data_IF_855421756943
#
_entry.id   IF_855421756943
#
_cell.length_a   1.000
_cell.length_b   1.000
_cell.length_c   1.000
_cell.angle_alpha   90.00
_cell.angle_beta   90.00
_cell.angle_gamma   90.00
#
_symmetry.space_group_name_H-M   'P 1'
#
loop_
_entity.id
_entity.type
_entity.pdbx_description
1 polymer ?
#
# COMPACT_ATOMS: atom_id res chain seq x y z
N UNK A 1 -6.84 -23.78 -17.53
CA UNK A 1 -5.96 -24.32 -17.80
C UNK A 1 -4.30 -24.08 -18.80
N UNK A 2 -2.91 -23.49 -18.49
CA UNK A 2 -2.48 -23.24 -19.63
C UNK A 2 -1.47 -24.30 -19.63
N UNK A 3 -1.39 -24.97 -21.08
CA UNK A 3 -1.01 -26.37 -22.13
C UNK A 3 0.54 -26.41 -21.18
N UNK A 4 0.96 -27.82 -21.27
CA UNK A 4 2.33 -27.86 -20.68
C UNK A 4 3.63 -27.45 -21.43
N UNK A 5 4.48 -27.26 -20.61
CA UNK A 5 5.42 -26.23 -21.05
C UNK A 5 5.07 -24.86 -21.66
N UNK A 6 3.89 -24.04 -21.70
CA UNK A 6 3.47 -23.17 -21.52
C UNK A 6 3.74 -21.45 -20.24
N UNK A 7 3.34 -22.34 -19.37
CA UNK A 7 3.39 -21.85 -18.00
C UNK A 7 4.52 -20.55 -17.78
N UNK A 8 5.21 -20.44 -18.25
CA UNK A 8 6.45 -19.46 -17.65
C UNK A 8 6.09 -18.34 -18.61
N UNK A 9 5.48 -18.82 -19.99
CA UNK A 9 4.94 -17.03 -20.89
C UNK A 9 3.86 -16.68 -20.56
N UNK A 10 3.04 -17.55 -20.01
CA UNK A 10 1.35 -17.14 -20.29
C UNK A 10 2.04 -15.99 -18.46
N UNK A 11 2.99 -16.99 -17.64
CA UNK A 11 2.84 -16.03 -16.41
C UNK A 11 3.26 -14.71 -17.19
N UNK A 12 4.41 -14.66 -17.33
CA UNK A 12 5.46 -13.52 -17.87
C UNK A 12 4.07 -12.55 -18.20
N UNK A 13 3.41 -12.86 -19.52
CA UNK A 13 2.31 -12.33 -20.11
C UNK A 13 1.44 -11.60 -18.92
N UNK A 14 0.96 -12.29 -18.02
CA UNK A 14 0.02 -11.54 -16.92
C UNK A 14 1.05 -11.07 -15.89
N UNK A 15 1.98 -10.82 -15.32
CA UNK A 15 3.15 -10.13 -14.84
C UNK A 15 3.15 -8.75 -15.44
N UNK A 16 3.34 -8.71 -16.99
CA UNK A 16 2.97 -7.51 -17.92
C UNK A 16 2.16 -6.63 -17.87
N UNK A 17 1.01 -7.63 -17.80
CA UNK A 17 -0.23 -6.52 -17.78
C UNK A 17 -0.63 -5.98 -16.63
N UNK A 18 0.09 -6.64 -15.07
CA UNK A 18 0.29 -6.35 -13.67
C UNK A 18 0.76 -4.93 -14.01
N UNK A 19 1.93 -5.08 -14.15
CA UNK A 19 3.17 -4.15 -13.68
C UNK A 19 2.65 -2.83 -14.20
N UNK A 20 1.32 -2.90 -15.31
CA UNK A 20 0.63 -1.47 -15.74
C UNK A 20 -0.03 -0.79 -14.98
N UNK A 21 -0.79 -1.66 -13.55
CA UNK A 21 -1.25 -1.26 -12.34
C UNK A 21 -0.48 -0.20 -11.78
N UNK A 22 -1.38 0.76 -11.05
CA UNK A 22 -1.08 1.40 -10.10
C UNK A 22 -0.30 0.92 -8.80
N UNK A 23 0.93 0.80 -8.31
CA UNK A 23 1.60 0.19 -7.56
C UNK A 23 0.89 -0.38 -5.88
N UNK A 24 0.34 0.94 -5.58
CA UNK A 24 -0.25 1.29 -4.31
C UNK A 24 -1.86 0.80 -4.43
N UNK A 25 -2.18 1.01 -5.97
CA UNK A 25 -3.78 0.41 -5.61
C UNK A 25 -3.72 -1.28 -5.72
N UNK A 26 -3.23 -1.64 -6.19
CA UNK A 26 -2.59 -2.82 -6.50
C UNK A 26 -2.60 -3.81 -4.71
N UNK A 27 -1.58 -2.87 -4.35
CA UNK A 27 -0.85 -3.17 -2.46
C UNK A 27 -2.43 -3.33 -1.75
N UNK A 28 -3.37 -1.95 -2.07
CA UNK A 28 -4.11 -1.50 -1.13
C UNK A 28 -5.50 -2.55 -1.52
N UNK A 29 -5.52 -3.13 -2.61
CA UNK A 29 -6.75 -4.17 -2.98
C UNK A 29 -6.28 -5.21 -2.07
N UNK A 30 -5.00 -5.67 -2.25
CA UNK A 30 -4.38 -7.00 -1.56
C UNK A 30 -4.58 -7.15 -0.07
N UNK A 31 -4.31 -5.89 0.58
CA UNK A 31 -4.13 -5.63 2.21
C UNK A 31 -5.94 -5.72 2.09
N UNK A 32 -6.86 -5.37 1.82
CA UNK A 32 -8.39 -5.15 1.49
C UNK A 32 -8.63 -6.86 1.64
N UNK A 33 -8.24 -7.27 0.79
CA UNK A 33 -8.81 -8.66 0.86
C UNK A 33 -8.12 -9.83 1.93
N UNK A 34 -7.17 -9.07 2.03
CA UNK A 34 -6.05 -9.97 3.90
C UNK A 34 -7.19 -10.13 4.59
N UNK A 35 -7.69 -8.67 4.64
CA UNK A 35 -8.74 -8.34 5.91
C UNK A 35 -9.62 -8.88 5.92
N UNK A 36 -10.94 -8.86 4.54
CA UNK A 36 -11.96 -9.80 4.36
C UNK A 36 -11.55 -11.07 4.71
N UNK A 37 -10.66 -11.85 4.10
CA UNK A 37 -10.72 -12.94 4.58
C UNK A 37 -10.26 -13.84 5.88
N UNK A 38 -9.35 -12.32 6.93
CA UNK A 38 -8.91 -12.78 7.65
C UNK A 38 -7.74 -13.35 8.24
N UNK A 39 -7.30 -13.22 7.32
CA UNK A 39 -5.43 -13.35 7.02
C UNK A 39 -4.93 -11.84 7.56
N UNK A 40 -4.00 -12.23 8.36
CA UNK A 40 -3.51 -10.99 8.96
C UNK A 40 -3.90 -9.55 9.46
N UNK A 41 -4.97 -9.78 9.45
CA UNK A 41 -5.80 -8.31 8.96
C UNK A 41 -5.67 -7.54 10.23
N UNK A 42 -4.81 -7.78 11.51
CA UNK A 42 -3.99 -6.58 12.11
C UNK A 42 -3.06 -5.70 11.54
N UNK A 43 -2.23 -6.75 11.01
CA UNK A 43 -0.88 -5.48 9.64
C UNK A 43 -1.64 -5.17 8.57
N UNK A 44 -2.91 -5.76 8.19
CA UNK A 44 -3.02 -5.64 6.66
C UNK A 44 -3.78 -4.49 6.89
N UNK A 45 -4.78 -4.16 8.19
CA UNK A 45 -5.31 -2.82 8.35
C UNK A 45 -3.65 -1.65 9.12
N UNK A 46 -3.45 -2.11 9.49
CA UNK A 46 -2.57 -0.86 10.33
C UNK A 46 -1.88 -0.63 9.00
N UNK A 47 -1.53 -1.80 8.04
CA UNK A 47 -1.17 -0.91 6.86
C UNK A 47 -1.36 0.24 6.07
N UNK A 48 -2.94 -0.13 5.81
CA UNK A 48 -3.37 0.70 5.06
C UNK A 48 -4.05 2.09 6.37
N UNK A 49 -3.90 1.70 7.21
CA UNK A 49 -4.00 3.49 8.27
C UNK A 49 -3.06 4.08 8.07
N UNK A 50 -1.67 3.50 8.15
CA UNK A 50 -0.53 4.15 7.89
C UNK A 50 -0.20 4.83 6.55
N UNK A 51 -0.53 3.98 5.63
CA UNK A 51 -0.42 4.91 4.04
C UNK A 51 -1.05 5.95 4.16
N UNK A 52 -2.25 5.80 5.05
CA UNK A 52 -3.45 6.96 4.70
C UNK A 52 -3.06 8.14 5.63
N UNK A 53 -2.31 7.89 6.71
CA UNK A 53 -1.41 9.40 7.82
C UNK A 53 -0.56 9.39 7.08
N UNK A 54 0.01 8.66 6.01
CA UNK A 54 1.49 8.88 5.44
C UNK A 54 1.56 10.27 4.45
N UNK A 55 -0.02 10.17 3.83
CA UNK A 55 -0.15 11.30 3.01
C UNK A 55 -0.79 12.66 3.32
N UNK A 56 -0.96 12.73 4.72
CA UNK A 56 -1.84 13.71 5.41
C UNK A 56 -0.37 14.95 5.44
N UNK A 57 -1.03 16.34 5.67
CA UNK A 57 -0.22 17.33 5.99
C UNK A 57 0.61 17.06 7.26
N UNK A 58 -0.26 16.64 8.38
CA UNK A 58 -0.22 16.92 9.80
C UNK A 58 1.00 16.04 9.93
N UNK A 59 1.47 14.30 9.01
CA UNK A 59 2.33 13.71 9.29
C UNK A 59 4.19 14.85 8.57
N UNK A 60 3.34 15.00 7.95
CA UNK A 60 5.06 15.54 7.14
C UNK A 60 5.29 17.06 8.67
N UNK A 61 4.20 17.65 9.02
CA UNK A 61 4.65 19.23 10.24
C UNK A 61 4.73 18.28 11.47
N UNK A 62 4.66 17.46 11.54
CA UNK A 62 5.03 16.20 12.82
C UNK A 62 6.49 15.92 12.70
N UNK A 63 6.78 15.47 11.57
CA UNK A 63 8.21 14.71 11.56
C UNK A 63 9.18 16.07 11.04
N UNK A 64 8.81 17.16 10.66
CA UNK A 64 9.44 18.32 10.38
C UNK A 64 10.00 19.26 11.79
N UNK A 65 9.08 19.34 12.08
CA UNK A 65 9.33 19.40 14.15
C UNK A 65 10.11 18.94 14.83
N UNK A 66 9.46 17.53 14.70
CA UNK A 66 10.30 16.06 15.52
C UNK A 66 12.00 16.74 15.11
N UNK A 67 12.22 16.76 13.53
CA UNK A 67 13.87 16.95 13.17
C UNK A 67 14.01 18.25 13.44
N UNK A 68 13.20 19.47 13.51
CA UNK A 68 13.67 20.73 14.33
C UNK A 68 13.68 21.21 15.70
N UNK A 69 13.34 20.11 16.36
CA UNK A 69 13.04 19.66 18.18
C UNK A 69 12.05 21.34 18.68
N UNK A 70 11.05 21.13 17.67
CA UNK A 70 10.38 22.35 17.45
C UNK A 70 8.77 21.64 17.81
N UNK A 71 7.55 22.59 18.47
CA UNK A 71 6.49 21.93 18.90
C UNK A 71 5.87 21.86 17.25
N UNK A 72 5.02 21.38 16.78
CA UNK A 72 4.42 21.04 15.34
C UNK A 72 3.15 21.67 15.91
N UNK A 73 2.89 22.08 14.55
CA UNK A 73 1.68 22.95 14.01
C UNK A 73 0.65 22.39 13.35
N UNK A 74 -0.25 21.78 13.64
CA UNK A 74 -1.22 20.54 13.22
C UNK A 74 -2.46 21.53 12.51
N UNK A 75 -3.10 20.73 11.77
CA UNK A 75 -4.44 22.30 11.06
C UNK A 75 -5.65 21.21 10.63
N UNK A 76 -5.39 19.66 10.54
CA UNK A 76 -6.96 19.21 10.51
C UNK A 76 -7.42 19.76 8.98
N UNK A 77 -6.76 20.52 8.35
CA UNK A 77 -7.34 20.91 6.65
C UNK A 77 -6.42 20.75 5.78
#
# INVERSE_FOLDING_TARGET
MVATGKAYDEARAWAEKIAERGPLATEAAKLMIAVAEGEESAAATEALASGFIALTGDLKAGVDAFKAKQKPAFSRS
#
